data_IF_019082481294
#
_entry.id   IF_019082481294
#
_cell.length_a   1.000
_cell.length_b   1.000
_cell.length_c   1.000
_cell.angle_alpha   90.00
_cell.angle_beta   90.00
_cell.angle_gamma   90.00
#
_symmetry.space_group_name_H-M   'P 1'
#
loop_
_entity.id
_entity.type
_entity.pdbx_description
1 polymer ?
#
# COMPACT_ATOMS: atom_id res chain seq x y z
N UNK A 1 23.65 14.98 0.22
CA UNK A 1 22.41 14.41 -0.59
C UNK A 1 22.41 13.04 0.41
N UNK A 2 21.38 12.69 1.02
CA UNK A 2 21.51 11.75 2.29
C UNK A 2 20.75 11.88 3.63
N UNK A 3 19.40 12.02 3.63
CA UNK A 3 18.78 11.97 4.76
C UNK A 3 17.41 11.09 4.17
N UNK A 4 16.92 10.94 3.02
CA UNK A 4 15.42 10.57 2.81
C UNK A 4 15.59 8.82 2.84
N UNK A 5 16.77 8.14 2.43
CA UNK A 5 16.83 6.68 1.80
C UNK A 5 16.90 5.80 3.05
N UNK A 6 17.35 6.93 4.38
CA UNK A 6 17.78 5.87 5.45
C UNK A 6 16.34 5.65 6.61
N UNK A 7 15.11 6.77 6.21
CA UNK A 7 14.23 6.34 6.76
C UNK A 7 12.90 5.78 6.15
N UNK A 8 13.09 5.46 5.41
CA UNK A 8 12.07 4.97 4.43
C UNK A 8 11.77 3.67 4.37
N UNK A 9 13.17 2.92 4.13
CA UNK A 9 13.93 1.19 4.25
C UNK A 9 13.00 0.85 5.82
N UNK A 10 12.90 1.21 7.14
CA UNK A 10 12.79 0.99 8.17
C UNK A 10 10.93 0.76 8.64
N UNK A 11 10.68 2.28 7.89
CA UNK A 11 9.06 2.51 7.82
C UNK A 11 8.54 1.28 7.11
N UNK A 12 8.94 0.96 5.94
CA UNK A 12 8.47 0.18 4.65
C UNK A 12 9.09 -1.12 5.55
N UNK A 13 9.98 -1.69 5.57
CA UNK A 13 9.98 -3.14 6.30
C UNK A 13 9.34 -3.25 7.88
N UNK A 14 8.70 -2.65 8.70
CA UNK A 14 7.94 -2.45 9.54
C UNK A 14 6.14 -2.89 9.12
N UNK A 15 6.09 -1.99 8.56
CA UNK A 15 4.47 -2.67 7.34
C UNK A 15 4.76 -3.89 6.41
N UNK A 16 5.95 -4.20 6.04
CA UNK A 16 5.93 -5.59 5.06
C UNK A 16 5.94 -6.62 5.85
N UNK A 17 6.71 -6.69 7.10
CA UNK A 17 7.02 -7.89 8.24
C UNK A 17 5.18 -8.21 8.87
N UNK A 18 4.25 -7.80 8.26
CA UNK A 18 2.63 -7.94 8.40
C UNK A 18 1.97 -8.46 7.36
N UNK A 19 2.81 -8.76 6.48
CA UNK A 19 2.51 -9.33 5.19
C UNK A 19 3.35 -10.69 4.99
N UNK A 20 2.52 -11.87 4.31
CA UNK A 20 2.94 -13.02 4.09
C UNK A 20 3.50 -13.14 2.95
N UNK A 21 3.24 -12.69 1.86
CA UNK A 21 3.58 -12.12 0.30
C UNK A 21 4.93 -11.35 0.17
N UNK A 22 5.58 -11.49 -0.26
CA UNK A 22 6.60 -10.23 -1.29
C UNK A 22 6.08 -9.77 -2.18
N UNK A 23 4.82 -10.35 -2.87
CA UNK A 23 4.32 -9.63 -3.91
C UNK A 23 3.36 -9.36 -4.62
N UNK A 24 2.51 -8.94 -4.79
CA UNK A 24 0.83 -9.49 -5.11
C UNK A 24 1.16 -8.31 -6.58
N UNK A 25 -0.65 -9.09 -6.93
CA UNK A 25 -0.90 -8.80 -8.01
C UNK A 25 -2.14 -7.29 -7.93
N UNK A 26 -1.72 -6.07 -8.54
CA UNK A 26 -2.40 -4.87 -8.20
C UNK A 26 -2.54 -4.96 -9.74
N UNK A 27 -4.31 -4.24 -9.96
CA UNK A 27 -4.46 -4.08 -11.12
C UNK A 27 -3.77 -2.69 -11.41
N UNK A 28 -4.00 -3.30 -13.06
CA UNK A 28 -3.45 -1.32 -13.45
C UNK A 28 -4.45 -1.63 -15.22
N UNK A 29 -4.39 0.27 -15.47
CA UNK A 29 -4.56 0.24 -17.00
C UNK A 29 -3.59 -0.42 -17.94
N UNK A 30 -4.19 0.11 -19.30
CA UNK A 30 -2.85 -0.07 -19.89
C UNK A 30 -2.12 1.46 -20.29
N UNK A 31 -2.26 2.72 -19.75
CA UNK A 31 -1.71 3.14 -19.42
C UNK A 31 -0.63 3.28 -18.40
N UNK A 32 -0.44 1.78 -17.23
CA UNK A 32 0.25 1.93 -16.21
C UNK A 32 -0.41 2.67 -14.97
N UNK A 33 -1.29 3.44 -15.29
CA UNK A 33 -2.31 3.61 -14.07
C UNK A 33 -2.90 3.03 -13.28
N UNK A 34 -2.77 2.85 -11.73
CA UNK A 34 -3.22 2.15 -10.47
C UNK A 34 -5.16 1.95 -10.63
N UNK A 35 -5.32 1.07 -10.67
CA UNK A 35 -6.93 1.15 -11.05
C UNK A 35 -7.48 1.27 -9.12
N UNK A 36 -8.15 2.42 -8.82
CA UNK A 36 -8.30 3.29 -7.83
C UNK A 36 -9.97 2.75 -7.35
N UNK A 37 -10.24 2.33 -6.31
CA UNK A 37 -11.76 2.13 -6.14
C UNK A 37 -12.02 3.06 -4.71
N UNK A 38 -12.92 4.01 -5.11
CA UNK A 38 -14.03 4.60 -4.27
C UNK A 38 -14.99 4.25 -3.40
N UNK A 39 -14.43 3.89 -1.90
CA UNK A 39 -15.31 3.11 -1.23
C UNK A 39 -16.31 4.47 -0.60
N UNK A 40 -17.92 4.21 -0.31
CA UNK A 40 -18.71 5.35 0.36
C UNK A 40 -19.33 3.94 1.43
N UNK A 41 -18.97 4.57 2.39
CA UNK A 41 -19.75 4.02 3.82
C UNK A 41 -21.21 4.44 3.58
N UNK A 42 -21.78 2.72 3.39
CA UNK A 42 -23.41 3.61 3.65
C UNK A 42 -23.89 3.99 4.69
N UNK A 43 -23.45 3.63 5.98
CA UNK A 43 -23.78 4.85 6.72
C UNK A 43 -23.33 5.60 6.98
N UNK A 44 -22.01 6.40 6.82
CA UNK A 44 -21.84 7.92 6.68
C UNK A 44 -21.44 8.03 4.73
N UNK A 45 -22.19 8.16 3.86
CA UNK A 45 -22.40 8.40 2.26
C UNK A 45 -21.15 9.60 2.15
N UNK A 46 -20.73 10.78 2.84
CA UNK A 46 -19.83 11.77 3.31
C UNK A 46 -18.65 11.20 3.40
N UNK A 47 -18.23 10.17 3.76
CA UNK A 47 -16.97 9.87 3.86
C UNK A 47 -16.76 8.42 2.68
N UNK A 48 -15.98 9.34 1.84
CA UNK A 48 -15.14 8.39 0.62
C UNK A 48 -14.02 7.96 1.40
N UNK A 49 -13.53 7.20 0.80
CA UNK A 49 -12.24 6.52 1.09
C UNK A 49 -11.89 5.89 -0.50
N UNK A 50 -10.58 6.53 -1.37
CA UNK A 50 -9.99 5.92 -2.14
C UNK A 50 -8.79 4.99 -1.54
N UNK A 51 -8.90 3.84 -2.05
CA UNK A 51 -8.45 2.34 -1.85
C UNK A 51 -7.45 1.45 -3.36
N UNK A 52 -6.97 0.77 -3.02
CA UNK A 52 -6.16 -0.26 -4.08
C UNK A 52 -6.22 -1.27 -3.46
N UNK A 53 -6.60 -2.15 -4.71
CA UNK A 53 -6.40 -3.96 -3.83
C UNK A 53 -5.01 -4.31 -4.84
N UNK A 54 -4.70 -5.45 -3.49
CA UNK A 54 -3.44 -6.07 -3.79
C UNK A 54 -3.61 -7.63 -3.72
N UNK A 55 -3.85 -8.42 -4.60
CA UNK A 55 -4.23 -9.91 -4.41
C UNK A 55 -2.90 -10.75 -4.40
N UNK A 56 -3.70 -11.87 -4.12
CA UNK A 56 -2.12 -12.90 -3.98
C UNK A 56 -2.01 -13.78 -5.38
N UNK A 57 -2.86 -13.70 -5.82
CA UNK A 57 -2.83 -14.59 -7.15
C UNK A 57 -3.59 -13.50 -8.14
N UNK A 58 -3.07 -13.83 -9.91
CA UNK A 58 -3.62 -13.85 -10.56
C UNK A 58 -5.08 -13.93 -11.02
N UNK A 59 -5.49 -15.02 -9.99
CA UNK A 59 -6.68 -15.73 -10.23
C UNK A 59 -7.52 -15.03 -9.38
N UNK A 60 -7.22 -14.23 -7.96
CA UNK A 60 -7.76 -13.70 -7.16
C UNK A 60 -8.62 -11.78 -7.85
N UNK A 61 -7.44 -11.68 -8.06
CA UNK A 61 -7.52 -10.59 -8.85
C UNK A 61 -8.46 -10.66 -10.03
N UNK A 62 -8.31 -11.77 -11.12
CA UNK A 62 -9.20 -11.72 -12.23
C UNK A 62 -10.66 -12.08 -11.89
N UNK A 63 -11.22 -12.30 -10.37
CA UNK A 63 -12.41 -12.72 -9.75
C UNK A 63 -13.10 -11.39 -8.62
N UNK A 64 -11.68 -10.01 -8.70
CA UNK A 64 -12.05 -9.27 -7.98
C UNK A 64 -13.26 -8.37 -8.04
N UNK A 65 -13.59 -7.12 -7.66
CA UNK A 65 -14.70 -6.24 -7.62
C UNK A 65 -14.44 -5.53 -9.47
N UNK A 66 -13.49 -5.09 -9.40
CA UNK A 66 -12.76 -4.23 -10.72
C UNK A 66 -12.87 -5.20 -11.84
N UNK A 67 -12.69 -6.71 -12.12
CA UNK A 67 -11.63 -7.39 -12.75
C UNK A 67 -12.60 -7.90 -13.91
N UNK A 68 -13.59 -8.74 -14.24
CA UNK A 68 -14.08 -9.56 -14.68
C UNK A 68 -14.61 -9.12 -16.29
N UNK A 69 -14.63 -7.68 -16.60
CA UNK A 69 -15.57 -7.24 -17.77
C UNK A 69 -14.72 -6.27 -18.45
N UNK A 70 -13.49 -5.31 -17.63
CA UNK A 70 -12.84 -4.31 -18.39
C UNK A 70 -11.32 -4.62 -19.01
N UNK A 71 -11.57 -5.08 -20.39
CA UNK A 71 -10.15 -5.22 -21.50
C UNK A 71 -9.50 -4.80 -21.14
N UNK A 72 -9.22 -3.61 -20.74
CA UNK A 72 -7.95 -2.02 -20.43
C UNK A 72 -7.69 -2.58 -19.24
N UNK A 73 -7.83 -3.61 -18.21
CA UNK A 73 -7.38 -3.80 -17.19
C UNK A 73 -6.29 -5.06 -17.07
N UNK A 74 -5.09 -4.90 -16.40
CA UNK A 74 -4.08 -5.97 -16.53
C UNK A 74 -3.83 -6.08 -14.99
N UNK A 75 -3.47 -6.97 -14.57
CA UNK A 75 -3.07 -7.70 -13.45
C UNK A 75 -1.50 -7.61 -13.24
N UNK A 76 -0.87 -6.72 -12.85
CA UNK A 76 0.20 -6.69 -12.82
C UNK A 76 1.51 -7.32 -11.58
N UNK A 77 2.19 -8.08 -11.43
CA UNK A 77 3.09 -8.65 -9.93
C UNK A 77 3.69 -7.62 -9.94
N UNK A 78 3.42 -6.82 -8.17
CA UNK A 78 4.56 -5.93 -7.73
C UNK A 78 4.68 -6.36 -6.40
N UNK A 79 6.15 -5.97 -6.59
CA UNK A 79 6.64 -6.14 -5.51
C UNK A 79 6.11 -5.55 -3.95
N UNK A 80 6.05 -5.80 -2.91
CA UNK A 80 5.46 -5.06 -1.49
C UNK A 80 6.04 -3.92 -1.21
N UNK A 81 7.58 -3.92 -1.22
CA UNK A 81 8.40 -2.78 -1.75
C UNK A 81 8.36 -1.49 -2.49
N UNK A 82 7.72 -1.77 -4.14
CA UNK A 82 7.17 -1.29 -4.74
C UNK A 82 5.91 -0.27 -5.05
N UNK A 83 4.90 -1.64 -3.86
CA UNK A 83 3.34 -1.48 -3.81
C UNK A 83 3.60 0.19 -2.66
N UNK A 84 4.07 0.07 -1.60
CA UNK A 84 4.64 0.97 -0.48
C UNK A 84 5.40 2.11 -0.96
N UNK A 85 6.36 1.98 -1.87
CA UNK A 85 6.47 3.45 -2.05
C UNK A 85 5.33 4.22 -2.97
N UNK A 86 4.82 3.14 -4.28
CA UNK A 86 3.93 4.31 -4.60
C UNK A 86 2.54 4.61 -3.73
N UNK A 87 2.28 4.15 -2.67
CA UNK A 87 1.13 4.25 -2.03
C UNK A 87 1.90 5.85 -1.39
N UNK A 88 2.71 6.12 -1.09
CA UNK A 88 3.19 7.63 -0.95
C UNK A 88 3.64 9.04 -1.70
N UNK A 89 3.24 8.07 -3.01
CA UNK A 89 3.52 8.96 -4.13
C UNK A 89 1.67 9.63 -4.10
N UNK A 90 0.61 8.77 -4.52
CA UNK A 90 -0.26 8.61 -5.07
C UNK A 90 -1.06 9.47 -3.74
N UNK A 91 -1.17 11.00 -3.85
CA UNK A 91 -2.07 12.01 -3.31
C UNK A 91 -3.11 11.89 -2.78
N UNK A 92 -4.25 11.02 -3.48
CA UNK A 92 -5.52 10.74 -3.60
C UNK A 92 -5.92 9.30 -3.02
N UNK A 93 -4.63 8.56 -2.70
CA UNK A 93 -4.75 6.81 -1.92
C UNK A 93 -5.09 7.42 -0.40
N UNK A 94 -5.90 6.81 0.23
CA UNK A 94 -6.12 6.79 1.48
C UNK A 94 -5.92 4.95 2.28
N UNK A 95 -5.99 4.25 1.70
CA UNK A 95 -5.19 2.82 2.20
C UNK A 95 -5.38 1.78 0.62
N UNK A 96 -4.00 1.28 1.10
CA UNK A 96 -4.33 -0.45 0.37
C UNK A 96 -4.76 -1.53 1.22
N UNK A 97 -5.20 -2.31 0.31
CA UNK A 97 -6.24 -3.59 0.88
C UNK A 97 -5.28 -4.84 0.35
N UNK A 98 -4.38 -5.39 1.61
CA UNK A 98 -3.70 -6.72 0.82
C UNK A 98 -4.37 -7.75 1.36
N UNK A 99 -5.01 -8.64 0.15
CA UNK A 99 -5.44 -9.78 0.60
C UNK A 99 -4.04 -11.18 0.51
N UNK A 100 -4.57 -12.07 1.69
CA UNK A 100 -3.42 -12.79 1.85
C UNK A 100 -3.48 -14.60 1.85
N UNK A 101 -4.71 -14.17 1.76
CA UNK A 101 -5.43 -15.78 1.35
C UNK A 101 -6.19 -15.98 0.03
N UNK A 102 -5.42 -16.87 -1.13
CA UNK A 102 -5.90 -17.07 -2.31
C UNK A 102 -7.26 -18.02 -1.92
N UNK A 103 -8.08 -17.05 -2.97
CA UNK A 103 -9.54 -17.36 -2.85
C UNK A 103 -10.69 -16.63 -2.17
N UNK A 104 -9.78 -15.85 -0.99
CA UNK A 104 -10.57 -15.18 0.16
C UNK A 104 -10.21 -13.84 0.19
N UNK A 105 -11.02 -13.16 -0.76
CA UNK A 105 -10.93 -11.15 -1.07
C UNK A 105 -11.90 -10.80 -0.29
N UNK A 106 -12.98 -11.41 1.14
CA UNK A 106 -13.30 -10.85 1.89
C UNK A 106 -12.83 -10.03 2.88
N UNK A 107 -11.09 -10.48 3.52
CA UNK A 107 -10.73 -10.46 4.77
C UNK A 107 -9.15 -10.04 4.08
N UNK A 108 -8.48 -8.51 4.33
CA UNK A 108 -7.79 -7.71 3.81
C UNK A 108 -6.90 -7.52 4.73
N UNK A 109 -5.75 -7.35 4.86
CA UNK A 109 -5.30 -6.78 5.93
C UNK A 109 -5.23 -4.61 5.52
N UNK A 110 -5.04 -4.23 5.57
CA UNK A 110 -4.90 -2.49 5.39
C UNK A 110 -4.25 -1.54 6.18
N UNK A 111 -3.19 -1.17 4.84
CA UNK A 111 -2.18 -0.15 5.53
C UNK A 111 -3.27 0.87 5.07
N UNK A 112 -2.91 1.84 6.15
CA UNK A 112 -3.43 3.25 6.25
C UNK A 112 -2.52 3.98 5.52
N UNK A 113 -2.60 5.20 4.61
CA UNK A 113 -1.27 6.21 3.88
C UNK A 113 -0.84 6.94 5.50
N UNK A 114 -1.84 7.61 6.27
CA UNK A 114 -1.90 8.41 7.66
C UNK A 114 -0.84 7.48 8.58
N UNK A 115 -1.07 6.41 9.16
CA UNK A 115 -0.35 5.16 9.68
C UNK A 115 1.12 4.91 8.76
N UNK A 116 1.20 4.87 7.29
CA UNK A 116 2.63 4.81 6.77
C UNK A 116 3.31 5.85 7.25
N UNK A 117 2.25 7.22 6.54
CA UNK A 117 3.25 8.50 6.88
C UNK A 117 3.92 8.62 8.93
N UNK A 118 2.98 8.01 9.59
CA UNK A 118 3.30 8.52 10.93
C UNK A 118 4.42 7.76 11.25
N UNK A 119 4.58 6.36 10.66
CA UNK A 119 5.95 5.42 11.03
C UNK A 119 7.08 6.13 10.10
N UNK A 120 7.05 6.98 8.93
CA UNK A 120 7.96 7.77 8.29
C UNK A 120 8.61 8.38 8.61
N UNK A 121 7.49 9.40 9.90
CA UNK A 121 7.82 10.50 10.36
C UNK A 121 8.85 10.07 12.20
N UNK A 122 8.73 8.66 12.53
CA UNK A 122 8.96 8.26 13.56
C UNK A 122 10.36 8.02 13.74
N UNK A 123 10.28 7.23 12.34
CA UNK A 123 11.66 6.91 12.16
C UNK A 123 13.08 8.09 11.37
N UNK A 124 12.39 9.11 10.79
CA UNK A 124 12.98 10.06 10.75
C UNK A 124 13.05 10.87 11.86
N UNK A 125 12.61 11.45 13.19
CA UNK A 125 12.70 11.92 14.46
C UNK A 125 14.13 10.96 15.03
N UNK A 126 13.91 9.44 15.09
CA UNK A 126 14.48 8.74 15.34
C UNK A 126 16.12 8.67 15.03
N UNK A 127 16.25 9.41 13.98
CA UNK A 127 17.52 9.71 13.11
C UNK A 127 17.97 10.79 13.30
N UNK A 128 16.88 12.04 13.56
CA UNK A 128 17.53 12.87 14.09
C UNK A 128 17.71 13.08 15.11
N UNK A 129 17.09 12.84 16.30
CA UNK A 129 17.48 12.82 17.51
C UNK A 129 18.88 12.22 18.32
N UNK A 130 19.62 11.90 17.42
CA UNK A 130 21.24 11.56 17.62
C UNK A 130 21.88 12.46 17.47
N UNK A 131 22.51 13.70 17.77
CA UNK A 131 23.13 14.64 17.64
C UNK A 131 24.89 14.51 18.09
N UNK A 132 24.28 14.08 19.44
CA UNK A 132 25.94 13.62 20.02
C UNK A 132 25.20 12.58 21.48
N UNK A 133 25.37 11.31 21.54
CA UNK A 133 25.75 10.89 23.28
C UNK A 133 26.86 11.65 23.24
N UNK A 134 26.64 12.64 24.05
CA UNK A 134 28.05 12.58 25.85
C UNK A 134 28.67 11.97 25.99
N UNK A 135 30.30 12.39 25.42
CA UNK A 135 31.24 11.68 26.30
C UNK A 135 31.68 12.92 27.19
N UNK A 136 31.16 12.36 28.42
CA UNK A 136 31.32 13.60 29.97
C UNK A 136 31.65 12.27 30.38
#
# INVERSE_FOLDING_TARGET
TGTSDGAIAPAIKTIAERLQHLEYYVLQTLDQGWVMTTLSNRQQPNTRKNIIYAYPTLADAAKGPQSVKDPQLMAIPTAVTHILFQMLALKSLDSLIFFETPGNVAQGIEVRRQEFQALLQAHLQETQGDPHSNIG
#
